data_IF_650749401630
#
_entry.id   IF_650749401630
#
_cell.length_a   1.000
_cell.length_b   1.000
_cell.length_c   1.000
_cell.angle_alpha   90.00
_cell.angle_beta   90.00
_cell.angle_gamma   90.00
#
_symmetry.space_group_name_H-M   'P 1'
#
loop_
_entity.id
_entity.type
_entity.pdbx_description
1 polymer ?
#
# COMPACT_ATOMS: atom_id res chain seq x y z
N UNK A 1 -29.69 -66.89 41.29
CA UNK A 1 -29.22 -67.09 40.29
C UNK A 1 -27.51 -67.11 40.51
N UNK A 2 -26.72 -68.19 40.17
CA UNK A 2 -25.91 -68.77 40.66
C UNK A 2 -24.08 -68.06 41.10
N UNK A 3 -23.67 -67.85 42.01
CA UNK A 3 -22.32 -67.47 42.22
C UNK A 3 -21.02 -67.43 41.53
N UNK A 4 -20.65 -68.34 41.00
CA UNK A 4 -20.34 -68.49 39.56
C UNK A 4 -20.28 -67.96 38.67
N UNK A 5 -21.54 -67.96 38.04
CA UNK A 5 -21.93 -66.81 37.10
C UNK A 5 -21.88 -65.72 37.20
N UNK A 6 -22.17 -64.87 38.50
CA UNK A 6 -21.53 -63.46 38.58
C UNK A 6 -20.34 -63.24 38.57
N UNK A 7 -19.53 -63.92 38.84
CA UNK A 7 -18.14 -63.56 39.03
C UNK A 7 -17.33 -63.81 37.97
N UNK A 8 -18.23 -64.82 36.42
CA UNK A 8 -18.24 -64.64 35.77
C UNK A 8 -18.12 -63.52 34.89
N UNK A 9 -18.97 -63.30 34.81
CA UNK A 9 -19.85 -61.52 34.74
C UNK A 9 -19.34 -60.78 34.83
N UNK A 10 -18.42 -60.75 35.71
CA UNK A 10 -18.24 -59.47 36.37
C UNK A 10 -16.35 -60.18 35.68
N UNK A 11 -16.04 -60.68 35.94
CA UNK A 11 -13.91 -61.34 35.25
C UNK A 11 -14.02 -60.80 33.95
N UNK A 12 -15.40 -61.34 32.76
CA UNK A 12 -15.43 -60.69 31.15
C UNK A 12 -15.84 -58.81 31.78
N UNK A 13 -16.70 -58.65 31.83
CA UNK A 13 -16.53 -57.32 32.12
C UNK A 13 -15.45 -56.19 32.35
N UNK A 14 -14.70 -57.48 33.21
CA UNK A 14 -13.21 -55.96 33.91
C UNK A 14 -11.93 -56.38 32.40
N UNK A 15 -12.26 -57.97 32.33
CA UNK A 15 -11.91 -57.80 31.17
C UNK A 15 -11.88 -56.89 29.57
N UNK A 16 -12.75 -57.03 29.52
CA UNK A 16 -13.33 -55.95 28.42
C UNK A 16 -13.24 -54.81 28.86
N UNK A 17 -13.15 -54.08 29.49
CA UNK A 17 -13.03 -52.52 30.17
C UNK A 17 -11.33 -52.31 30.64
N UNK A 18 -10.30 -53.29 30.67
CA UNK A 18 -8.90 -53.51 30.59
C UNK A 18 -8.85 -53.62 29.27
N UNK A 19 -9.38 -53.97 28.40
CA UNK A 19 -9.35 -54.55 26.81
C UNK A 19 -9.23 -52.65 26.16
N UNK A 20 -10.53 -52.32 26.13
CA UNK A 20 -10.71 -50.96 25.65
C UNK A 20 -10.06 -49.59 26.61
N UNK A 21 -9.27 -50.13 27.37
CA UNK A 21 -8.00 -49.31 28.42
C UNK A 21 -6.98 -48.73 27.39
N UNK A 22 -6.47 -50.21 27.38
CA UNK A 22 -5.41 -50.84 26.55
C UNK A 22 -5.31 -50.11 25.00
N UNK A 23 -6.62 -50.38 24.42
CA UNK A 23 -6.69 -49.89 22.81
C UNK A 23 -6.84 -48.51 22.58
N UNK A 24 -7.11 -47.89 23.81
CA UNK A 24 -7.51 -46.40 23.89
C UNK A 24 -5.36 -45.78 24.19
N UNK A 25 -5.22 -46.70 25.10
CA UNK A 25 -3.48 -45.95 25.31
C UNK A 25 -3.15 -46.33 24.03
N UNK A 26 -2.87 -47.19 23.30
CA UNK A 26 -2.48 -47.44 22.01
C UNK A 26 -2.84 -46.17 20.76
N UNK A 27 -4.02 -46.32 20.68
CA UNK A 27 -4.64 -45.04 19.96
C UNK A 27 -4.32 -43.52 19.96
N UNK A 28 -3.75 -43.35 21.56
CA UNK A 28 -3.12 -42.06 21.90
C UNK A 28 -1.30 -42.27 21.74
N UNK A 29 -1.00 -43.26 21.61
CA UNK A 29 0.74 -43.53 21.57
C UNK A 29 0.58 -42.72 20.00
N UNK A 30 0.11 -43.92 19.84
CA UNK A 30 0.15 -44.03 17.98
C UNK A 30 -0.26 -42.20 17.13
N UNK A 31 -1.10 -41.78 17.70
CA UNK A 31 -1.62 -40.74 17.60
C UNK A 31 -0.18 -39.52 17.78
N UNK A 32 0.17 -39.76 18.99
CA UNK A 32 1.28 -38.82 19.70
C UNK A 32 2.52 -39.09 18.90
N UNK A 33 2.50 -40.36 18.69
CA UNK A 33 3.99 -40.80 17.40
C UNK A 33 3.94 -40.45 16.27
N UNK A 34 2.52 -39.94 15.36
CA UNK A 34 2.60 -39.95 14.24
C UNK A 34 2.62 -38.02 14.16
N UNK A 35 1.95 -37.26 15.14
CA UNK A 35 2.08 -35.98 15.57
C UNK A 35 3.81 -35.64 16.03
N UNK A 36 4.44 -36.75 16.23
CA UNK A 36 5.99 -36.13 16.55
C UNK A 36 7.22 -36.46 15.34
N UNK A 37 6.53 -37.10 14.40
CA UNK A 37 6.80 -37.81 13.08
C UNK A 37 6.63 -36.55 11.51
N UNK A 38 5.62 -35.39 11.86
CA UNK A 38 5.32 -34.42 11.66
C UNK A 38 6.00 -32.79 12.02
N UNK A 39 6.09 -33.12 12.87
CA UNK A 39 7.25 -32.23 13.62
C UNK A 39 8.25 -32.43 13.02
N UNK A 40 8.29 -31.71 11.74
CA UNK A 40 9.74 -31.43 10.98
C UNK A 40 10.75 -30.63 11.97
N UNK A 41 12.03 -30.72 12.15
CA UNK A 41 12.94 -30.12 12.46
C UNK A 41 12.60 -28.34 12.18
N UNK A 42 12.32 -27.54 12.90
CA UNK A 42 12.40 -26.34 13.39
C UNK A 42 13.66 -26.17 12.52
N UNK A 43 13.00 -24.75 11.60
CA UNK A 43 14.61 -24.48 10.36
C UNK A 43 14.89 -23.44 11.55
N UNK A 44 16.35 -23.73 11.69
CA UNK A 44 17.30 -23.43 12.55
C UNK A 44 17.36 -21.53 11.80
N UNK A 45 16.65 -20.78 12.07
CA UNK A 45 17.57 -19.68 11.38
C UNK A 45 19.12 -19.45 11.52
N UNK A 46 19.64 -18.66 10.93
CA UNK A 46 20.95 -18.60 11.15
C UNK A 46 20.92 -16.97 12.61
N UNK A 47 22.06 -16.68 12.57
CA UNK A 47 22.28 -15.95 13.82
C UNK A 47 21.66 -15.01 14.06
N UNK A 48 20.33 -14.68 14.24
CA UNK A 48 18.93 -13.23 14.42
C UNK A 48 20.27 -12.10 14.64
N UNK A 49 21.08 -11.95 15.81
CA UNK A 49 21.95 -11.07 16.27
C UNK A 49 22.83 -10.19 14.59
N UNK A 50 22.98 -11.35 13.89
CA UNK A 50 23.90 -10.66 12.35
C UNK A 50 22.73 -10.56 11.69
N UNK A 51 21.73 -10.53 11.46
CA UNK A 51 20.76 -10.15 10.56
C UNK A 51 20.27 -8.93 11.03
N UNK A 52 19.99 -8.90 12.42
CA UNK A 52 19.69 -7.18 12.85
C UNK A 52 20.72 -6.19 12.71
N UNK A 53 21.60 -6.40 12.82
CA UNK A 53 22.88 -5.55 12.70
C UNK A 53 23.16 -5.38 11.26
N UNK A 54 23.30 -6.46 10.30
CA UNK A 54 22.74 -5.71 8.63
C UNK A 54 21.69 -5.39 7.88
N UNK A 55 20.12 -5.61 8.71
CA UNK A 55 18.99 -4.71 8.84
C UNK A 55 19.18 -3.32 9.13
N UNK A 56 19.67 -3.01 10.22
CA UNK A 56 19.96 -1.72 11.58
C UNK A 56 21.32 -1.01 10.06
N UNK A 57 21.88 -1.65 9.54
CA UNK A 57 22.95 -0.77 8.68
C UNK A 57 22.13 -0.54 7.57
N UNK A 58 21.68 -1.12 6.50
CA UNK A 58 20.52 -1.02 5.55
C UNK A 58 19.45 0.15 5.99
N UNK A 59 19.19 0.07 7.11
CA UNK A 59 17.84 1.55 7.22
C UNK A 59 18.66 2.35 7.51
N UNK A 60 20.27 2.73 7.85
CA UNK A 60 21.12 3.88 8.25
C UNK A 60 21.49 4.31 7.12
N UNK A 61 21.60 3.55 6.02
CA UNK A 61 22.03 4.09 5.09
C UNK A 61 20.69 4.33 4.36
N UNK A 62 19.55 3.86 4.44
CA UNK A 62 17.92 4.13 3.52
C UNK A 62 18.50 6.00 3.88
N UNK A 63 17.91 6.17 5.00
CA UNK A 63 17.23 7.41 5.87
C UNK A 63 18.02 8.55 6.77
N UNK A 64 19.00 7.27 7.60
CA UNK A 64 20.10 8.52 8.20
C UNK A 64 21.16 8.91 8.08
N UNK A 65 21.38 8.44 6.57
CA UNK A 65 23.10 8.95 5.84
C UNK A 65 23.26 10.06 5.53
N UNK A 66 22.22 10.85 4.79
CA UNK A 66 22.04 12.20 3.86
C UNK A 66 20.92 11.94 3.16
N UNK A 67 20.47 13.94 3.27
CA UNK A 67 18.91 13.73 2.28
C UNK A 67 19.24 13.36 0.77
N UNK A 68 20.05 13.49 0.23
CA UNK A 68 20.62 12.90 -1.13
C UNK A 68 20.14 11.49 -1.44
N UNK A 69 20.45 10.78 -0.23
CA UNK A 69 20.69 9.31 0.12
C UNK A 69 18.62 9.33 -0.24
N UNK A 70 18.50 9.47 0.75
CA UNK A 70 16.81 9.30 1.11
C UNK A 70 15.79 10.12 0.09
N UNK A 71 16.41 10.88 -0.35
CA UNK A 71 15.41 11.65 -1.83
C UNK A 71 15.73 10.68 -2.69
N UNK A 72 16.48 10.29 -3.31
CA UNK A 72 17.59 9.10 -4.04
C UNK A 72 16.61 7.95 -3.99
N UNK A 73 16.30 7.30 -2.86
CA UNK A 73 15.87 6.03 -2.32
C UNK A 73 14.57 6.37 -1.82
N UNK A 74 13.91 6.96 -1.39
CA UNK A 74 12.47 7.24 -1.09
C UNK A 74 11.87 8.65 -1.19
N UNK A 75 12.00 8.72 -2.03
CA UNK A 75 11.63 10.12 -2.91
C UNK A 75 11.49 11.41 -1.99
N UNK A 76 11.87 11.58 -0.88
CA UNK A 76 11.76 12.88 0.34
C UNK A 76 12.89 12.74 1.00
N UNK A 77 12.68 13.92 1.44
CA UNK A 77 14.19 14.24 2.78
C UNK A 77 14.01 13.76 3.81
N UNK A 78 14.92 13.44 4.93
CA UNK A 78 15.14 12.91 6.30
C UNK A 78 13.81 13.08 6.84
N UNK A 79 14.11 14.62 7.18
CA UNK A 79 13.34 15.40 7.45
C UNK A 79 11.51 14.95 7.33
N UNK A 80 11.32 15.07 5.98
CA UNK A 80 9.92 14.91 5.61
C UNK A 80 9.57 13.23 5.55
N UNK A 81 10.25 12.42 5.59
CA UNK A 81 10.39 11.12 5.96
C UNK A 81 9.89 10.74 7.18
N UNK A 82 10.61 11.20 8.42
CA UNK A 82 10.41 11.50 9.72
C UNK A 82 9.41 11.71 10.08
N UNK A 83 9.01 13.10 9.80
CA UNK A 83 7.49 13.81 9.63
C UNK A 83 6.74 12.79 9.55
N UNK A 84 6.64 12.45 8.07
CA UNK A 84 5.29 11.14 7.64
C UNK A 84 5.27 9.76 8.26
N UNK A 85 6.22 9.37 9.02
CA UNK A 85 6.27 8.08 10.11
C UNK A 85 5.76 8.50 11.43
N UNK A 86 5.70 9.61 11.86
CA UNK A 86 4.93 10.16 13.08
C UNK A 86 3.57 10.79 12.67
N UNK A 87 3.59 11.24 11.57
CA UNK A 87 2.13 11.21 11.59
C UNK A 87 1.00 10.32 11.12
N UNK A 88 1.95 9.04 10.76
CA UNK A 88 1.17 7.67 10.51
C UNK A 88 1.04 6.95 11.96
N UNK A 89 1.84 7.03 12.57
CA UNK A 89 2.00 6.62 14.17
C UNK A 89 1.03 7.81 15.12
N UNK A 90 0.68 8.39 14.67
CA UNK A 90 -0.09 9.79 15.66
C UNK A 90 -1.54 9.51 15.55
N UNK A 91 -1.89 9.30 14.14
CA UNK A 91 -3.46 8.92 13.66
C UNK A 91 -3.62 7.33 13.86
N UNK A 92 -2.55 6.91 14.32
CA UNK A 92 -2.73 5.64 14.63
C UNK A 92 -2.99 4.27 13.44
N UNK A 93 -2.93 4.84 12.47
CA UNK A 93 -2.61 4.02 11.04
C UNK A 93 -1.23 3.08 11.14
N UNK A 94 -0.30 3.55 11.65
CA UNK A 94 0.91 2.11 11.77
C UNK A 94 1.04 2.28 13.23
N UNK A 95 1.79 0.98 13.53
CA UNK A 95 2.56 1.25 14.70
C UNK A 95 3.54 0.07 14.44
N UNK A 96 4.36 0.21 16.03
CA UNK A 96 5.81 -0.38 16.22
C UNK A 96 5.22 -2.19 16.41
N UNK A 97 5.77 -2.71 15.59
CA UNK A 97 5.92 -4.15 16.03
C UNK A 97 7.22 -4.67 16.67
N UNK A 98 7.04 -5.82 17.89
CA UNK A 98 8.45 -6.31 18.12
C UNK A 98 9.38 -6.86 17.33
N UNK A 99 8.93 -6.90 15.68
CA UNK A 99 10.13 -7.31 14.46
C UNK A 99 10.31 -5.92 13.65
N UNK A 100 9.40 -5.06 13.37
CA UNK A 100 9.07 -3.97 12.08
C UNK A 100 8.73 -2.65 13.06
N UNK A 101 10.02 -1.73 13.02
CA UNK A 101 9.44 -0.41 13.49
C UNK A 101 8.62 0.12 12.20
N UNK A 102 7.83 1.63 12.44
CA UNK A 102 7.28 2.19 11.59
C UNK A 102 8.04 2.49 10.19
N UNK A 103 9.39 2.94 10.44
CA UNK A 103 10.11 3.68 9.72
C UNK A 103 10.70 2.48 9.04
N UNK A 104 10.86 1.38 9.46
CA UNK A 104 11.32 -0.08 8.54
C UNK A 104 9.62 -0.38 7.80
N UNK A 105 8.51 -0.46 7.85
CA UNK A 105 7.46 -0.59 7.70
C UNK A 105 6.94 0.48 6.09
N UNK A 106 7.48 1.79 6.17
CA UNK A 106 7.52 2.90 5.71
C UNK A 106 8.27 2.70 4.31
N UNK A 107 9.97 2.55 5.33
CA UNK A 107 10.90 2.21 4.58
C UNK A 107 11.05 1.36 2.95
N UNK A 108 10.46 -0.11 3.94
CA UNK A 108 10.14 -0.81 2.69
C UNK A 108 9.07 -0.09 1.87
N UNK A 109 7.73 0.11 1.82
CA UNK A 109 6.81 0.58 1.01
C UNK A 109 7.28 1.61 -0.22
N UNK A 110 8.35 2.49 0.72
CA UNK A 110 8.69 3.61 -0.21
C UNK A 110 9.95 3.10 -1.38
N UNK A 111 10.38 2.53 -0.77
CA UNK A 111 11.97 1.56 -1.64
C UNK A 111 10.82 0.75 -2.60
N UNK A 112 9.59 -0.22 -2.40
CA UNK A 112 9.22 -0.42 -3.82
C UNK A 112 8.60 0.02 -4.76
N UNK A 113 7.67 1.56 -4.24
CA UNK A 113 7.02 2.51 -5.01
C UNK A 113 7.76 3.19 -5.73
N UNK A 114 9.04 3.82 -5.21
CA UNK A 114 10.13 4.98 -5.47
C UNK A 114 11.01 4.68 -6.44
N UNK A 115 11.24 3.17 -6.46
CA UNK A 115 12.48 2.80 -7.56
C UNK A 115 11.78 1.56 -8.37
N UNK A 116 11.07 0.72 -8.03
CA UNK A 116 10.53 -0.15 -8.52
C UNK A 116 10.72 -1.59 -8.49
N UNK A 117 11.07 -1.56 -7.06
CA UNK A 117 12.20 -2.39 -6.55
C UNK A 117 10.81 -3.37 -6.62
N UNK A 118 11.46 -5.01 -6.81
CA UNK A 118 10.50 -6.14 -6.65
C UNK A 118 10.52 -6.39 -4.91
N UNK A 119 9.21 -7.30 -4.71
CA UNK A 119 9.12 -7.97 -3.29
C UNK A 119 10.44 -8.71 -3.02
N UNK A 120 11.07 -9.73 -4.08
CA UNK A 120 12.17 -10.45 -3.25
C UNK A 120 13.20 -9.39 -3.10
N UNK A 121 13.63 -8.41 -4.18
CA UNK A 121 14.92 -7.51 -4.02
C UNK A 121 14.67 -6.62 -2.48
N UNK A 122 13.49 -6.55 -2.14
CA UNK A 122 13.21 -5.63 -0.43
C UNK A 122 13.74 -6.64 0.16
N UNK A 123 13.00 -7.99 -0.41
CA UNK A 123 13.09 -9.42 1.29
C UNK A 123 14.92 -9.01 1.60
N UNK A 124 15.44 -9.36 0.03
CA UNK A 124 17.14 -9.47 0.49
C UNK A 124 17.72 -8.55 1.02
N UNK A 125 17.35 -7.06 0.76
CA UNK A 125 17.84 -6.17 1.49
C UNK A 125 17.53 -6.03 2.82
N UNK A 126 16.70 -5.83 3.15
CA UNK A 126 15.98 -5.48 4.54
C UNK A 126 15.87 -6.77 5.47
N UNK A 127 16.44 -7.80 4.52
CA UNK A 127 16.22 -9.21 5.55
C UNK A 127 15.20 -9.87 5.93
N UNK A 128 13.99 -9.75 5.27
CA UNK A 128 12.87 -9.89 5.43
C UNK A 128 12.38 -10.91 4.56
N UNK A 129 11.25 -11.87 5.05
CA UNK A 129 10.71 -12.45 4.15
C UNK A 129 9.62 -12.16 3.08
N UNK A 130 9.68 -12.25 2.39
CA UNK A 130 8.53 -11.87 1.38
C UNK A 130 6.90 -11.84 1.83
N UNK A 131 6.81 -12.68 2.38
CA UNK A 131 5.82 -12.76 3.58
C UNK A 131 5.39 -10.97 4.17
N UNK A 132 6.71 -11.25 5.12
CA UNK A 132 6.79 -9.36 5.97
C UNK A 132 6.84 -8.50 4.73
N UNK A 133 7.35 -8.54 3.65
CA UNK A 133 7.46 -6.99 2.59
C UNK A 133 6.42 -7.08 1.66
N UNK A 134 5.52 -7.94 2.10
CA UNK A 134 4.05 -8.08 0.99
C UNK A 134 2.89 -7.74 2.51
N UNK A 135 3.11 -7.99 3.64
CA UNK A 135 1.65 -7.79 4.53
C UNK A 135 2.42 -6.39 4.86
N UNK A 136 3.98 -5.98 4.62
CA UNK A 136 3.57 -4.25 5.62
C UNK A 136 3.89 -2.91 3.62
N UNK A 137 3.59 -3.72 2.68
CA UNK A 137 3.47 -3.07 1.86
C UNK A 137 1.95 -2.92 1.77
N UNK A 138 0.99 -3.69 2.14
CA UNK A 138 -0.38 -3.56 2.00
C UNK A 138 -1.20 -3.09 3.20
N UNK A 139 -0.20 -3.04 4.06
CA UNK A 139 -0.51 -2.25 5.42
C UNK A 139 -0.25 -0.95 5.42
N UNK A 140 1.04 -0.85 5.04
CA UNK A 140 1.30 1.18 4.65
C UNK A 140 0.22 1.27 3.17
N UNK A 141 0.35 0.75 2.59
CA UNK A 141 -0.68 1.31 1.17
C UNK A 141 -1.96 1.79 1.72
N UNK A 142 -2.51 0.84 2.69
CA UNK A 142 -4.07 1.36 3.08
C UNK A 142 -3.92 2.85 4.41
N UNK A 143 -2.65 2.79 4.81
CA UNK A 143 -2.42 3.48 5.53
C UNK A 143 -2.59 5.50 4.68
N UNK A 144 -1.45 4.83 3.42
CA UNK A 144 -0.98 5.97 2.93
C UNK A 144 -2.56 6.66 2.48
N UNK A 145 -3.50 5.94 1.85
CA UNK A 145 -5.12 6.07 1.15
C UNK A 145 -5.88 6.50 2.59
N UNK A 146 -5.57 6.28 3.49
CA UNK A 146 -6.66 6.82 4.23
C UNK A 146 -5.81 8.04 4.34
N UNK A 147 -4.39 8.32 4.97
CA UNK A 147 -3.63 9.58 5.03
C UNK A 147 -4.13 10.98 3.86
N UNK A 148 -4.02 10.21 2.52
CA UNK A 148 -4.35 11.10 1.35
C UNK A 148 -5.79 12.14 1.47
N UNK A 149 -6.79 11.40 1.97
CA UNK A 149 -7.97 12.15 2.39
C UNK A 149 -7.77 13.48 3.39
N UNK A 150 -7.01 13.20 4.13
CA UNK A 150 -6.70 14.73 4.80
C UNK A 150 -5.33 15.74 4.66
N UNK A 151 -4.75 15.15 3.31
CA UNK A 151 -3.81 15.81 2.33
C UNK A 151 -3.88 16.07 0.86
N UNK A 152 -4.69 15.80 0.55
CA UNK A 152 -5.23 15.91 -1.34
C UNK A 152 -6.70 16.58 -1.10
N UNK A 153 -6.83 17.74 -1.00
CA UNK A 153 -7.72 18.61 -0.65
C UNK A 153 -7.67 19.81 -0.97
N UNK A 154 -8.62 20.97 -2.05
CA UNK A 154 -8.52 22.51 -2.23
C UNK A 154 -8.61 22.77 -0.88
N UNK A 155 -7.09 23.82 -0.85
CA UNK A 155 -6.86 24.51 0.72
C UNK A 155 -7.36 26.12 0.78
N UNK A 156 -7.41 26.70 -0.89
CA UNK A 156 -8.48 28.49 -1.18
C UNK A 156 -8.56 28.06 -2.05
N UNK A 157 -9.98 29.01 -2.22
CA UNK A 157 -10.20 29.37 -3.61
C UNK A 157 -9.64 30.79 -4.19
N UNK A 158 -8.85 31.43 -3.11
CA UNK A 158 -8.53 32.52 -3.44
C UNK A 158 -7.46 32.53 -4.74
N UNK A 159 -7.32 33.53 -5.45
CA UNK A 159 -6.95 33.66 -6.76
C UNK A 159 -5.40 33.96 -6.28
N UNK A 160 -4.91 32.72 -6.66
CA UNK A 160 -2.71 32.40 -6.12
C UNK A 160 -2.10 33.87 -6.57
N UNK A 161 -1.38 34.23 -5.79
CA UNK A 161 -0.72 35.50 -6.33
C UNK A 161 0.24 36.13 -7.54
N UNK A 162 0.81 33.89 -7.60
CA UNK A 162 1.35 34.02 -8.86
C UNK A 162 0.43 34.59 -10.37
N UNK A 163 -1.15 34.66 -10.20
CA UNK A 163 -1.55 34.92 -11.14
C UNK A 163 -1.98 36.65 -10.86
N UNK A 164 -2.23 37.25 -10.14
CA UNK A 164 -2.45 38.73 -9.29
C UNK A 164 -0.84 39.56 -9.56
N UNK A 165 0.14 38.90 -9.39
CA UNK A 165 1.64 39.64 -9.57
C UNK A 165 2.11 39.39 -10.87
N UNK A 166 1.21 39.21 -11.82
CA UNK A 166 1.55 38.83 -13.34
C UNK A 166 1.02 39.30 -14.20
N UNK A 167 0.53 40.72 -14.26
CA UNK A 167 -0.55 41.55 -15.04
C UNK A 167 -0.16 41.56 -16.43
N UNK A 168 -1.09 41.25 -17.36
CA UNK A 168 -1.23 41.08 -19.28
C UNK A 168 -0.57 39.76 -19.31
N UNK A 169 -0.52 38.97 -18.70
CA UNK A 169 0.27 37.77 -18.89
C UNK A 169 -0.69 36.26 -17.96
N UNK A 170 -0.91 36.60 -16.95
CA UNK A 170 -1.89 35.64 -16.08
C UNK A 170 -3.21 36.07 -15.41
N UNK A 171 -3.12 37.27 -14.92
CA UNK A 171 -4.33 38.55 -15.06
C UNK A 171 -4.72 39.02 -16.53
N UNK A 172 -5.95 38.99 -16.59
CA UNK A 172 -7.20 38.42 -16.06
C UNK A 172 -7.44 37.18 -16.59
N UNK A 173 -6.50 36.83 -17.39
CA UNK A 173 -7.38 35.04 -17.86
C UNK A 173 -7.01 34.15 -17.52
N UNK A 174 -6.50 33.66 -15.89
CA UNK A 174 -6.72 32.82 -15.03
C UNK A 174 -7.16 33.35 -13.65
N UNK A 175 -8.32 34.28 -13.85
CA UNK A 175 -9.00 34.59 -12.43
C UNK A 175 -9.48 34.19 -11.96
N UNK A 176 -10.02 33.16 -11.38
CA UNK A 176 -10.76 32.17 -10.58
C UNK A 176 -10.24 30.89 -10.79
N UNK A 177 -8.63 30.54 -11.75
CA UNK A 177 -8.14 29.25 -11.62
C UNK A 177 -7.39 28.88 -10.21
N UNK A 178 -7.63 28.20 -9.67
CA UNK A 178 -7.56 27.25 -8.49
C UNK A 178 -6.61 26.19 -8.43
N UNK A 179 -5.59 25.90 -10.19
CA UNK A 179 -4.95 24.49 -10.18
C UNK A 179 -4.58 24.76 -11.69
N UNK A 180 -3.96 23.70 -11.95
CA UNK A 180 -4.13 22.69 -13.09
C UNK A 180 -4.06 21.40 -12.90
N UNK A 181 -4.77 20.70 -14.12
CA UNK A 181 -5.50 19.47 -14.57
C UNK A 181 -4.35 18.84 -15.63
N UNK A 182 -4.19 17.49 -15.65
CA UNK A 182 -3.81 16.51 -16.56
C UNK A 182 -4.12 15.43 -16.47
N UNK A 183 -3.99 14.38 -17.22
CA UNK A 183 -4.08 12.85 -17.62
C UNK A 183 -2.42 12.76 -17.63
N UNK A 184 -2.32 11.40 -16.68
CA UNK A 184 -1.07 11.09 -17.17
C UNK A 184 -1.00 9.12 -16.90
N UNK A 185 -0.59 8.98 -17.97
CA UNK A 185 0.01 7.27 -17.90
C UNK A 185 0.59 6.60 -17.07
N UNK A 186 0.39 5.64 -16.14
CA UNK A 186 1.55 5.14 -15.35
C UNK A 186 1.02 2.78 -16.14
N UNK A 187 2.25 2.80 -16.02
CA UNK A 187 2.18 1.34 -16.38
C UNK A 187 1.78 0.34 -15.50
N UNK A 188 0.91 -0.55 -16.03
CA UNK A 188 -0.31 -1.65 -15.53
C UNK A 188 0.38 -2.80 -15.87
N UNK A 189 0.10 -3.73 -14.48
CA UNK A 189 0.38 -4.84 -14.96
C UNK A 189 -1.34 -5.85 -14.75
N UNK A 190 -2.02 -6.11 -16.20
CA UNK A 190 -3.03 -6.42 -16.13
C UNK A 190 -3.04 -7.85 -16.71
N UNK A 191 -4.32 -8.82 -16.64
CA UNK A 191 -4.29 -10.25 -16.61
C UNK A 191 -4.61 -10.04 -18.41
N UNK A 192 -4.20 -11.05 -19.14
CA UNK A 192 -4.08 -11.36 -20.37
C UNK A 192 -5.47 -10.56 -21.05
N UNK A 193 -6.68 -11.33 -20.71
CA UNK A 193 -7.79 -10.89 -21.18
C UNK A 193 -8.62 -9.68 -21.21
N UNK A 194 -7.32 -8.91 -20.60
CA UNK A 194 -7.81 -6.97 -20.18
C UNK A 194 -6.73 -6.48 -20.94
N UNK A 195 -5.65 -6.82 -21.33
CA UNK A 195 -4.90 -6.52 -21.97
C UNK A 195 -4.64 -5.02 -23.25
N UNK A 196 -6.12 -5.26 -23.87
CA UNK A 196 -6.38 -4.42 -25.01
C UNK A 196 -7.09 -3.58 -24.05
N UNK A 197 -8.07 -3.29 -23.73
CA UNK A 197 -8.33 -2.12 -23.01
C UNK A 197 -7.40 -1.03 -22.28
N UNK A 198 -6.21 -2.21 -21.95
CA UNK A 198 -5.19 -0.68 -20.94
C UNK A 198 -4.52 -0.34 -22.29
N UNK A 199 -4.13 -1.24 -23.39
CA UNK A 199 -3.53 -0.41 -24.32
C UNK A 199 -4.12 0.50 -24.88
N UNK A 200 -3.24 2.12 -24.47
CA UNK A 200 -3.65 3.28 -25.13
C UNK A 200 -2.62 3.97 -26.13
N UNK A 201 -2.39 4.91 -25.98
CA UNK A 201 -1.25 5.51 -26.84
C UNK A 201 0.04 5.27 -26.40
N UNK A 202 0.22 4.46 -25.52
CA UNK A 202 1.74 3.93 -25.37
C UNK A 202 1.66 2.37 -25.95
N UNK A 203 3.12 1.99 -26.06
CA UNK A 203 4.06 0.18 -26.34
C UNK A 203 3.69 -0.48 -26.07
N UNK A 204 2.90 0.49 -23.97
CA UNK A 204 2.59 -1.47 -23.18
C UNK A 204 1.36 -0.50 -22.11
N UNK A 205 0.37 -1.39 -21.77
CA UNK A 205 -0.24 -0.97 -20.76
C UNK A 205 -0.40 0.13 -19.90
N UNK A 206 -0.90 0.46 -20.05
CA UNK A 206 -1.41 2.19 -18.63
C UNK A 206 -2.79 1.88 -18.62
N UNK A 207 -2.48 2.86 -17.28
CA UNK A 207 -3.56 3.08 -16.48
C UNK A 207 -3.87 4.77 -16.36
N UNK A 208 -4.54 5.32 -17.12
CA UNK A 208 -4.91 6.77 -17.39
C UNK A 208 -5.02 6.71 -15.62
N UNK A 209 -4.38 8.29 -15.31
CA UNK A 209 -4.50 8.93 -13.95
C UNK A 209 -5.09 10.54 -14.28
N UNK A 210 -5.67 10.93 -14.20
CA UNK A 210 -6.32 12.15 -13.84
C UNK A 210 -5.49 12.89 -12.75
N UNK A 211 -4.71 14.04 -12.48
CA UNK A 211 -4.39 15.20 -11.48
C UNK A 211 -4.52 15.97 -11.43
N UNK A 212 -5.20 16.60 -10.30
CA UNK A 212 -5.24 17.89 -10.43
C UNK A 212 -3.83 18.83 -9.04
N UNK A 213 -3.49 20.09 -9.53
CA UNK A 213 -2.35 20.38 -8.76
C UNK A 213 -2.92 21.67 -8.83
N UNK A 214 -2.66 22.28 -7.42
CA UNK A 214 -2.14 23.68 -7.19
C UNK A 214 -1.32 24.68 -7.63
N UNK A 215 -1.35 26.12 -7.23
CA UNK A 215 0.12 26.53 -7.99
C UNK A 215 1.24 26.24 -6.98
N UNK A 216 1.24 25.61 -5.86
CA UNK A 216 2.21 25.53 -4.90
C UNK A 216 2.71 23.83 -5.09
N UNK A 217 2.07 23.06 -6.59
CA UNK A 217 2.35 21.75 -7.00
C UNK A 217 2.13 21.15 -6.16
N UNK A 218 1.05 21.10 -4.97
CA UNK A 218 0.20 20.12 -4.21
C UNK A 218 -0.73 19.56 -4.76
N UNK A 219 -1.30 18.69 -4.81
CA UNK A 219 -1.99 17.71 -5.47
C UNK A 219 -3.29 17.61 -4.82
N UNK A 220 -4.34 17.80 -5.02
CA UNK A 220 -5.88 18.93 -4.59
C UNK A 220 -6.98 17.75 -5.06
N UNK A 221 -6.52 16.52 -6.19
CA UNK A 221 -7.34 15.73 -6.61
C UNK A 221 -6.26 14.50 -7.29
N UNK A 222 -7.00 13.65 -7.32
CA UNK A 222 -6.27 12.25 -8.02
C UNK A 222 -7.38 11.58 -8.23
N UNK A 223 -7.44 10.87 -9.78
CA UNK A 223 -8.55 9.65 -10.16
C UNK A 223 -7.14 8.88 -11.13
N UNK A 224 -7.38 7.60 -10.46
CA UNK A 224 -7.10 6.76 -10.84
C UNK A 224 -7.79 5.60 -10.90
N UNK A 225 -7.10 4.54 -12.05
CA UNK A 225 -7.76 3.26 -12.43
C UNK A 225 -8.59 3.36 -13.33
N UNK A 226 -8.18 4.41 -14.45
CA UNK A 226 -9.04 4.40 -15.73
C UNK A 226 -8.18 3.47 -16.91
N UNK A 227 -8.82 2.61 -17.68
CA UNK A 227 -7.95 1.93 -18.27
C UNK A 227 -7.21 3.22 -19.37
N UNK A 228 -5.66 2.66 -20.31
CA UNK A 228 -4.98 3.26 -20.74
C UNK A 228 -5.44 4.40 -22.29
N UNK A 229 -6.55 3.13 -22.45
CA UNK A 229 -7.15 3.89 -23.66
C UNK A 229 -8.40 4.57 -23.87
N UNK A 230 -8.73 4.88 -22.52
CA UNK A 230 -9.39 5.99 -22.25
C UNK A 230 -9.39 7.36 -22.39
N UNK A 231 -9.76 7.86 -23.19
CA UNK A 231 -9.70 9.67 -23.62
C UNK A 231 -9.92 10.55 -22.22
N UNK A 232 -9.08 11.24 -22.08
CA UNK A 232 -9.13 12.34 -21.21
C UNK A 232 -10.26 13.32 -20.36
N UNK A 233 -11.15 13.33 -22.04
CA UNK A 233 -12.35 13.99 -21.32
C UNK A 233 -13.81 12.68 -20.68
N UNK A 234 -13.38 11.68 -21.20
CA UNK A 234 -14.03 10.56 -20.49
C UNK A 234 -13.49 10.42 -18.84
N UNK A 235 -12.38 10.42 -18.84
CA UNK A 235 -11.32 10.35 -17.50
C UNK A 235 -12.04 11.37 -16.75
N UNK A 236 -11.79 12.68 -16.88
CA UNK A 236 -13.06 14.05 -16.52
C UNK A 236 -14.11 14.26 -16.41
N UNK A 237 -15.00 13.45 -16.73
CA UNK A 237 -16.46 13.49 -16.90
C UNK A 237 -16.71 12.35 -15.54
N UNK A 238 -15.87 11.41 -15.55
CA UNK A 238 -16.02 10.61 -14.65
C UNK A 238 -15.79 11.16 -13.11
N UNK A 239 -14.68 12.03 -13.25
CA UNK A 239 -13.77 12.68 -12.14
C UNK A 239 -15.34 13.66 -11.03
N UNK A 240 -15.78 14.63 -12.24
CA UNK A 240 -16.60 15.50 -12.13
C UNK A 240 -18.21 14.78 -11.71
N UNK A 241 -18.53 13.73 -11.70
CA UNK A 241 -20.02 12.94 -11.53
C UNK A 241 -20.03 12.03 -10.35
N UNK A 242 -18.78 11.98 -9.70
CA UNK A 242 -18.92 10.91 -8.82
C UNK A 242 -19.10 11.63 -7.23
N UNK A 243 -19.93 11.59 -6.60
CA UNK A 243 -20.08 11.68 -5.18
C UNK A 243 -18.74 12.38 -4.38
N UNK A 244 -17.68 11.36 -4.58
CA UNK A 244 -16.01 11.80 -3.93
C UNK A 244 -15.31 12.45 -5.02
N UNK A 245 -16.15 13.00 -6.31
CA UNK A 245 -15.87 13.12 -7.45
C UNK A 245 -14.67 14.91 -7.28
N UNK A 246 -14.55 15.18 -8.15
CA UNK A 246 -13.22 16.81 -8.32
C UNK A 246 -14.68 17.47 -7.86
N UNK A 247 -14.27 18.86 -6.94
CA UNK A 247 -15.66 19.69 -6.88
C UNK A 247 -15.19 20.87 -7.00
N UNK A 248 -15.32 21.38 -7.87
CA UNK A 248 -15.04 22.75 -8.45
C UNK A 248 -15.86 23.80 -7.61
N UNK A 249 -15.42 24.62 -7.21
CA UNK A 249 -16.17 25.69 -6.82
C UNK A 249 -16.90 26.90 -7.81
N UNK A 250 -17.97 27.24 -7.26
CA UNK A 250 -18.86 27.78 -8.20
C UNK A 250 -18.03 29.38 -8.89
N UNK A 251 -17.70 29.98 -9.95
CA UNK A 251 -17.55 30.90 -10.23
C UNK A 251 -15.44 30.13 -10.48
N UNK A 252 -15.14 29.61 -10.13
CA UNK A 252 -13.54 28.98 -10.43
C UNK A 252 -13.49 27.83 -11.39
N UNK A 253 -12.08 27.68 -11.85
CA UNK A 253 -11.53 26.87 -13.10
C UNK A 253 -10.21 25.98 -12.59
N UNK A 254 -10.10 25.75 -13.61
CA UNK A 254 -9.00 24.10 -13.19
C UNK A 254 -8.65 24.16 -15.04
N UNK A 255 -7.45 24.50 -15.06
CA UNK A 255 -6.60 25.11 -16.39
C UNK A 255 -6.20 23.33 -16.63
N UNK A 256 -5.87 23.07 -17.99
CA UNK A 256 -5.62 21.96 -18.75
C UNK A 256 -4.10 21.97 -18.98
N UNK A 257 -3.21 21.51 -18.86
CA UNK A 257 -1.58 21.83 -18.68
C UNK A 257 -1.00 21.49 -20.10
N UNK A 258 -1.85 20.71 -21.34
CA UNK A 258 -1.21 20.73 -22.41
C UNK A 258 -2.51 21.39 -23.46
N UNK A 259 -3.11 22.53 -23.55
CA UNK A 259 -3.71 23.45 -24.83
C UNK A 259 -3.16 24.61 -25.22
N UNK A 260 -1.91 24.51 -26.08
CA UNK A 260 -1.77 25.17 -26.69
C UNK A 260 -3.03 26.01 -27.91
N UNK A 261 -3.99 26.80 -27.69
CA UNK A 261 -4.66 27.28 -28.51
C UNK A 261 -5.82 26.84 -28.57
N UNK A 262 -6.88 27.56 -27.96
CA UNK A 262 -8.47 27.53 -27.83
C UNK A 262 -8.96 27.83 -27.07
N UNK A 263 -9.26 28.76 -26.36
CA UNK A 263 -10.61 28.55 -25.39
C UNK A 263 -10.76 27.78 -24.06
N UNK A 264 -10.62 28.71 -22.77
CA UNK A 264 -10.98 27.81 -21.47
C UNK A 264 -12.38 27.41 -21.49
N UNK A 265 -12.45 26.37 -20.81
CA UNK A 265 -13.82 25.25 -20.61
C UNK A 265 -14.62 26.86 -19.24
N UNK A 266 -15.37 27.42 -19.76
CA UNK A 266 -16.54 28.12 -18.70
C UNK A 266 -17.19 27.52 -18.85
N UNK A 267 -18.14 26.33 -18.31
CA UNK A 267 -19.09 25.99 -17.51
C UNK A 267 -20.06 27.06 -17.27
N UNK A 268 -20.94 27.23 -18.04
CA UNK A 268 -21.94 29.00 -17.79
C UNK A 268 -22.65 27.81 -16.24
#
# INVERSE_FOLDING_TARGET
MDMDQQRYYYYNMLKRRTLCVIVLLLALWYRSRDGRKFRGKGRKYGPLVQRDIYRTNVLIRLFDTSDATCIKQLRMTRAVFYKLCNRLRQKELLSDTFHVSVEEQVAMFLYMVGQHHTNSSVGFWFWRSSETVSRYFNIVLRAMGELARDLIYIRSTDTHTKITSSPNRFYPYFEGCIGALDGTHVKACVPAHMVDKFRGRKSYPSQNVLAVVDFDLRFTYVLAGWEGSAHDSLVLKDALSRPTGLKIPEGHGEAKAHYKDRGGVKSS
#
